data_IF_821250239470
#
_entry.id   IF_821250239470
#
_cell.length_a   1.000
_cell.length_b   1.000
_cell.length_c   1.000
_cell.angle_alpha   90.00
_cell.angle_beta   90.00
_cell.angle_gamma   90.00
#
_symmetry.space_group_name_H-M   'P 1'
#
loop_
_entity.id
_entity.type
_entity.pdbx_description
1 polymer ?
#
# COMPACT_ATOMS: atom_id res chain seq x y z
N UNK A 1 -39.16 39.66 9.37
CA UNK A 1 -38.30 38.31 9.32
C UNK A 1 -37.04 39.02 10.27
N UNK A 2 -37.51 37.49 11.54
CA UNK A 2 -36.36 37.90 12.35
C UNK A 2 -35.03 36.93 11.80
N UNK A 3 -34.08 38.07 11.92
CA UNK A 3 -33.39 37.31 11.92
C UNK A 3 -32.44 36.59 13.54
N UNK A 4 -32.41 35.33 13.71
CA UNK A 4 -32.18 34.59 14.87
C UNK A 4 -30.62 35.20 15.35
N UNK A 5 -30.67 35.80 16.42
CA UNK A 5 -28.76 36.04 16.50
C UNK A 5 -28.05 34.83 16.79
N UNK A 6 -27.58 34.18 15.95
CA UNK A 6 -26.19 33.35 16.51
C UNK A 6 -25.80 33.61 17.16
N UNK A 7 -25.74 33.53 18.77
CA UNK A 7 -24.56 34.24 19.82
C UNK A 7 -23.55 33.17 19.39
N UNK A 8 -22.18 34.12 19.29
CA UNK A 8 -20.85 33.28 19.31
C UNK A 8 -20.69 32.30 20.71
N UNK A 9 -20.69 30.65 20.18
CA UNK A 9 -20.37 30.34 21.64
C UNK A 9 -18.65 29.74 21.69
N UNK A 10 -18.08 30.36 22.08
CA UNK A 10 -16.64 30.14 22.46
C UNK A 10 -16.70 28.80 23.43
N UNK A 11 -16.20 27.73 22.49
CA UNK A 11 -16.12 26.71 23.90
C UNK A 11 -15.49 25.33 23.37
N UNK A 12 -15.15 24.54 23.43
CA UNK A 12 -14.25 23.28 22.67
C UNK A 12 -15.95 22.86 21.91
N UNK A 13 -16.11 22.47 20.85
CA UNK A 13 -16.74 21.87 19.90
C UNK A 13 -16.53 20.55 19.45
N UNK A 14 -17.09 19.31 19.62
CA UNK A 14 -16.77 18.68 19.18
C UNK A 14 -16.34 18.07 17.73
N UNK A 15 -15.44 18.61 16.78
CA UNK A 15 -15.09 18.50 16.19
C UNK A 15 -15.36 16.89 15.18
N UNK A 16 -16.12 16.71 14.50
CA UNK A 16 -16.09 15.45 13.90
C UNK A 16 -14.30 15.06 13.08
N UNK A 17 -13.60 14.05 13.63
CA UNK A 17 -12.88 13.43 12.42
C UNK A 17 -12.73 12.89 11.25
N UNK A 18 -12.53 13.84 10.75
CA UNK A 18 -12.78 13.18 9.19
C UNK A 18 -11.84 12.73 8.75
N UNK A 19 -12.13 11.55 8.39
CA UNK A 19 -11.26 10.04 8.20
C UNK A 19 -10.44 10.20 6.14
N UNK A 20 -11.23 11.70 5.63
CA UNK A 20 -10.90 11.93 4.38
C UNK A 20 -9.71 13.00 4.48
N UNK A 21 -10.19 13.79 6.01
CA UNK A 21 -8.58 14.85 5.85
C UNK A 21 -7.78 14.66 6.36
N UNK A 22 -7.81 13.35 6.43
CA UNK A 22 -6.04 12.92 7.37
C UNK A 22 -4.69 13.16 6.16
N UNK A 23 -4.14 13.78 6.22
CA UNK A 23 -3.16 13.67 5.49
C UNK A 23 -2.43 12.95 4.77
N UNK A 24 -2.27 11.60 5.74
CA UNK A 24 -1.72 10.35 5.45
C UNK A 24 -2.82 9.67 4.14
N UNK A 25 -3.77 10.00 3.99
CA UNK A 25 -4.85 9.10 3.38
C UNK A 25 -4.88 9.26 1.94
N UNK A 26 -4.35 11.14 1.95
CA UNK A 26 -4.47 11.53 0.85
C UNK A 26 -3.24 11.11 -0.17
N UNK A 27 -2.12 10.13 0.20
CA UNK A 27 -1.74 9.99 -0.93
C UNK A 27 -1.40 8.03 -0.11
N UNK A 28 -1.78 7.57 0.72
CA UNK A 28 -1.58 6.24 0.78
C UNK A 28 -3.15 5.49 -0.24
N UNK A 29 -2.36 4.76 -0.72
CA UNK A 29 -2.91 4.06 -1.86
C UNK A 29 -3.72 2.54 -1.34
N UNK A 30 -4.75 2.36 -0.53
CA UNK A 30 -4.83 1.40 -0.13
C UNK A 30 -5.38 0.27 -0.87
N UNK A 31 -4.58 -0.81 -0.44
CA UNK A 31 -4.83 -1.80 -0.88
C UNK A 31 -6.36 -2.62 -0.68
N UNK A 32 -7.44 -3.18 -1.62
CA UNK A 32 -8.40 -3.70 -1.49
C UNK A 32 -8.42 -4.80 -0.09
N UNK A 33 -9.27 -4.86 0.77
CA UNK A 33 -9.41 -5.90 1.78
C UNK A 33 -9.65 -7.73 0.99
N UNK A 34 -8.90 -8.32 1.25
CA UNK A 34 -8.97 -9.39 0.76
C UNK A 34 -7.96 -9.33 -0.31
N UNK A 35 -7.41 -8.58 -0.94
CA UNK A 35 -6.45 -8.78 -1.81
C UNK A 35 -4.96 -9.89 -1.46
N UNK A 36 -5.16 -10.90 -2.37
CA UNK A 36 -4.13 -12.03 -2.01
C UNK A 36 -3.06 -11.32 -3.07
N UNK A 37 -1.92 -11.64 -2.76
CA UNK A 37 -1.00 -12.11 -3.55
C UNK A 37 -1.10 -13.05 -4.34
N UNK A 38 -0.83 -12.94 -6.06
CA UNK A 38 -0.44 -14.71 -6.68
C UNK A 38 0.04 -15.29 -6.14
N UNK A 39 0.12 -16.26 -5.77
CA UNK A 39 1.55 -17.29 -5.56
C UNK A 39 2.19 -17.50 -6.79
N UNK A 40 2.14 -17.82 -7.81
CA UNK A 40 2.43 -17.65 -9.38
C UNK A 40 3.84 -16.73 -9.31
N UNK A 41 3.82 -15.69 -8.49
CA UNK A 41 5.50 -14.49 -8.38
C UNK A 41 6.01 -15.16 -7.47
N UNK A 42 5.88 -15.78 -6.59
CA UNK A 42 6.81 -16.80 -5.76
C UNK A 42 7.62 -18.17 -6.41
N UNK A 43 6.48 -18.65 -7.21
CA UNK A 43 6.77 -20.20 -7.99
C UNK A 43 7.78 -19.72 -9.15
N UNK A 44 7.21 -18.25 -9.48
CA UNK A 44 8.42 -17.82 -11.08
C UNK A 44 9.73 -17.01 -10.57
N UNK A 45 9.71 -16.90 -9.02
CA UNK A 45 11.21 -16.23 -8.58
C UNK A 45 11.69 -16.74 -8.52
N UNK A 46 11.07 -18.03 -7.40
CA UNK A 46 11.82 -19.50 -7.28
C UNK A 46 12.77 -20.40 -8.44
N UNK A 47 11.43 -20.81 -9.31
CA UNK A 47 11.91 -21.23 -10.61
C UNK A 47 13.17 -20.15 -11.56
N UNK A 48 12.89 -19.04 -11.90
CA UNK A 48 13.76 -18.11 -11.93
C UNK A 48 15.02 -17.88 -11.64
N UNK A 49 15.12 -17.94 -10.94
CA UNK A 49 16.62 -17.80 -9.56
C UNK A 49 17.13 -18.96 -9.62
N UNK A 50 16.85 -19.99 -9.62
CA UNK A 50 17.09 -21.80 -9.79
C UNK A 50 17.95 -21.88 -11.26
N UNK A 51 16.95 -21.84 -12.11
CA UNK A 51 17.23 -22.10 -13.57
C UNK A 51 18.43 -20.82 -13.82
N UNK A 52 18.85 -19.58 -13.28
CA UNK A 52 19.41 -18.74 -13.24
C UNK A 52 21.11 -18.80 -12.72
N UNK A 53 20.72 -19.79 -11.56
CA UNK A 53 22.20 -20.05 -10.88
C UNK A 53 22.82 -21.11 -11.40
N UNK A 54 21.75 -22.28 -12.05
CA UNK A 54 22.02 -23.93 -12.84
C UNK A 54 22.94 -23.30 -14.30
N UNK A 55 22.46 -22.21 -14.92
CA UNK A 55 22.75 -21.91 -15.87
C UNK A 55 24.02 -20.98 -16.05
N UNK A 56 24.40 -20.21 -14.97
CA UNK A 56 25.29 -19.63 -15.03
C UNK A 56 26.43 -20.55 -14.40
N UNK A 57 26.38 -21.45 -13.85
CA UNK A 57 27.38 -22.56 -13.07
C UNK A 57 27.54 -23.14 -14.74
N UNK A 58 26.64 -23.46 -15.50
CA UNK A 58 26.55 -24.41 -16.67
C UNK A 58 27.59 -24.17 -17.54
N UNK A 59 27.35 -22.19 -17.51
CA UNK A 59 28.16 -21.23 -18.85
C UNK A 59 30.01 -21.33 -18.83
N UNK A 60 30.50 -22.05 -17.85
CA UNK A 60 32.06 -22.73 -17.83
C UNK A 60 32.10 -24.15 -17.37
N UNK A 61 32.30 -24.47 -18.83
CA UNK A 61 33.01 -25.86 -19.06
C UNK A 61 34.55 -26.07 -17.99
N UNK A 62 34.55 -27.13 -17.12
CA UNK A 62 35.50 -27.01 -16.26
C UNK A 62 36.44 -27.56 -16.60
N UNK A 63 37.19 -25.97 -16.82
CA UNK A 63 38.62 -25.83 -17.38
C UNK A 63 39.28 -27.76 -17.11
N UNK A 64 39.91 -27.76 -18.80
CA UNK A 64 40.33 -29.22 -19.22
C UNK A 64 42.22 -28.32 -19.03
#
# INVERSE_FOLDING_TARGET
>A
MSAAASSPRTGQLPVPVDSSRRPDVLLRRRTPDGHQVSAWWMIGAFVGVSLAVVGLMNFFPGGS
#
